data_IF_392319571895
#
_entry.id   IF_392319571895
#
_cell.length_a   1.000
_cell.length_b   1.000
_cell.length_c   1.000
_cell.angle_alpha   90.00
_cell.angle_beta   90.00
_cell.angle_gamma   90.00
#
_symmetry.space_group_name_H-M   'P 1'
#
loop_
_entity.id
_entity.type
_entity.pdbx_description
1 polymer ?
#
# COMPACT_ATOMS: atom_id res chain seq x y z
N UNK A 1 -28.26 -37.77 32.63
CA UNK A 1 -28.24 -36.79 31.70
C UNK A 1 -27.06 -36.14 31.86
N UNK A 2 -26.82 -36.04 30.31
CA UNK A 2 -25.26 -35.31 29.88
C UNK A 2 -26.21 -33.57 29.87
N UNK A 3 -25.44 -32.44 30.44
CA UNK A 3 -25.77 -31.39 30.11
C UNK A 3 -24.84 -31.05 28.92
N UNK A 4 -24.95 -30.46 28.22
CA UNK A 4 -23.63 -29.96 27.10
C UNK A 4 -24.25 -28.43 27.34
N UNK A 5 -22.68 -27.66 27.79
CA UNK A 5 -22.46 -26.53 28.00
C UNK A 5 -22.05 -26.03 26.47
N UNK A 6 -22.77 -25.55 25.89
CA UNK A 6 -22.57 -24.71 24.65
C UNK A 6 -21.96 -23.11 24.97
N UNK A 7 -20.54 -22.75 24.72
CA UNK A 7 -20.23 -21.58 24.77
C UNK A 7 -19.36 -21.29 23.77
N UNK A 8 -20.73 -20.25 23.64
CA UNK A 8 -20.78 -19.61 22.45
C UNK A 8 -19.96 -17.66 22.95
N UNK A 9 -19.29 -18.01 22.53
CA UNK A 9 -18.07 -16.74 22.81
C UNK A 9 -18.15 -15.68 21.63
N UNK A 10 -19.41 -14.86 21.48
CA UNK A 10 -19.59 -14.35 20.33
C UNK A 10 -18.52 -13.09 20.76
N UNK A 11 -17.92 -12.96 19.94
CA UNK A 11 -17.22 -11.64 19.91
C UNK A 11 -17.50 -10.94 19.30
N UNK A 12 -18.66 -9.68 19.49
CA UNK A 12 -19.37 -8.96 18.15
C UNK A 12 -18.46 -7.86 18.09
N UNK A 13 -17.21 -8.08 16.90
CA UNK A 13 -17.03 -6.67 16.66
C UNK A 13 -17.50 -5.26 16.80
N UNK A 14 -16.86 -4.22 17.27
CA UNK A 14 -17.43 -3.04 17.46
C UNK A 14 -18.06 -2.59 15.78
N UNK A 15 -19.39 -1.75 16.22
CA UNK A 15 -20.03 -1.28 14.79
C UNK A 15 -18.96 -0.01 14.33
N UNK A 16 -19.36 0.03 13.02
CA UNK A 16 -18.52 1.15 12.25
C UNK A 16 -18.48 2.11 13.04
N UNK A 17 -18.16 3.24 13.47
CA UNK A 17 -18.36 4.68 13.90
C UNK A 17 -19.19 5.49 12.75
N UNK A 18 -20.18 6.51 13.23
CA UNK A 18 -21.14 7.47 12.19
C UNK A 18 -20.32 8.79 12.54
N UNK A 19 -19.84 8.74 11.43
CA UNK A 19 -19.49 10.74 11.25
C UNK A 19 -18.43 10.93 12.18
N UNK A 20 -17.27 11.17 11.59
CA UNK A 20 -16.61 12.74 11.85
C UNK A 20 -15.72 13.15 10.32
N UNK A 21 -16.20 14.28 10.37
CA UNK A 21 -15.42 14.98 9.08
C UNK A 21 -13.96 14.59 8.90
N UNK A 22 -13.62 13.80 7.81
CA UNK A 22 -12.20 13.70 7.39
C UNK A 22 -11.18 14.96 7.23
N UNK A 23 -10.50 15.59 8.26
CA UNK A 23 -9.31 15.96 8.40
C UNK A 23 -8.35 14.81 7.47
N UNK A 24 -8.02 15.32 6.60
CA UNK A 24 -6.87 15.01 5.40
C UNK A 24 -5.70 15.56 6.15
N UNK A 25 -5.43 14.86 7.32
CA UNK A 25 -3.73 15.54 7.51
C UNK A 25 -3.36 14.31 6.94
N UNK A 26 -2.29 15.03 6.20
CA UNK A 26 -1.11 14.17 5.80
C UNK A 26 -0.14 13.24 6.44
N UNK A 27 0.10 12.12 5.76
CA UNK A 27 0.97 11.45 6.90
C UNK A 27 2.14 11.91 6.11
N UNK A 28 2.85 11.86 7.60
CA UNK A 28 4.68 12.51 7.76
C UNK A 28 5.04 11.55 7.82
N UNK A 29 6.07 10.97 6.70
CA UNK A 29 7.25 9.97 7.17
C UNK A 29 8.33 11.02 7.68
N UNK A 30 8.75 10.11 8.68
CA UNK A 30 10.01 10.69 9.61
C UNK A 30 11.43 10.94 8.86
N UNK A 31 11.83 12.03 8.82
CA UNK A 31 13.44 12.46 8.37
C UNK A 31 14.06 12.17 9.31
N UNK A 32 15.50 11.31 8.69
CA UNK A 32 16.78 10.87 8.96
C UNK A 32 17.39 12.05 8.00
N UNK A 33 18.28 12.74 8.69
CA UNK A 33 19.26 13.93 7.89
C UNK A 33 18.77 14.16 6.12
N UNK A 34 18.05 14.87 5.90
CA UNK A 34 17.40 14.92 4.19
C UNK A 34 18.54 15.59 3.58
N UNK A 35 19.09 15.50 2.44
CA UNK A 35 19.72 16.15 1.93
C UNK A 35 18.95 17.96 1.38
N UNK A 36 19.98 18.55 1.80
CA UNK A 36 19.02 20.28 1.34
C UNK A 36 18.19 20.21 0.14
N UNK A 37 16.88 21.18 0.51
CA UNK A 37 16.09 21.11 -0.77
C UNK A 37 16.67 21.14 -2.38
N UNK A 38 17.70 21.55 -2.26
CA UNK A 38 18.31 22.43 -3.47
C UNK A 38 19.11 20.70 -4.08
N UNK A 39 19.86 19.99 -3.10
CA UNK A 39 20.22 18.93 -3.19
C UNK A 39 19.43 17.55 -3.72
N UNK A 40 18.52 17.64 -3.36
CA UNK A 40 17.16 16.70 -3.61
C UNK A 40 16.27 16.85 -4.84
N UNK A 41 16.49 18.24 -5.44
CA UNK A 41 16.53 18.17 -6.81
C UNK A 41 16.73 18.41 -7.96
N UNK A 42 18.39 18.05 -7.61
CA UNK A 42 18.85 17.49 -8.74
C UNK A 42 19.23 15.96 -8.46
N UNK A 43 18.75 15.28 -6.87
CA UNK A 43 18.89 13.68 -7.53
C UNK A 43 17.59 13.42 -8.12
N UNK A 44 16.43 13.83 -8.23
CA UNK A 44 15.17 13.61 -8.67
C UNK A 44 15.30 13.66 -10.03
N UNK A 45 16.09 15.19 -10.40
CA UNK A 45 16.41 15.35 -12.30
C UNK A 45 17.11 14.17 -12.81
N UNK A 46 18.52 13.99 -11.83
CA UNK A 46 19.44 12.48 -12.31
C UNK A 46 17.96 11.50 -12.62
N UNK A 47 17.52 11.27 -11.75
CA UNK A 47 16.69 9.87 -11.52
C UNK A 47 15.90 10.01 -12.81
N UNK A 48 15.29 10.73 -12.90
CA UNK A 48 14.31 10.79 -14.43
C UNK A 48 15.33 11.29 -15.43
N UNK A 49 16.34 11.27 -15.77
CA UNK A 49 17.00 11.44 -16.90
C UNK A 49 17.63 9.82 -17.35
N UNK A 50 17.83 8.93 -16.20
CA UNK A 50 18.24 7.83 -15.87
C UNK A 50 17.05 6.85 -16.46
N UNK A 51 15.90 7.05 -16.00
CA UNK A 51 14.70 6.27 -16.40
C UNK A 51 14.09 6.39 -17.90
N UNK A 52 14.90 8.05 -18.47
CA UNK A 52 14.21 7.94 -19.68
C UNK A 52 15.35 7.68 -20.98
N UNK A 53 16.28 7.39 -19.80
CA UNK A 53 17.49 6.71 -21.15
C UNK A 53 17.52 5.20 -20.50
N UNK A 54 17.29 4.66 -19.68
CA UNK A 54 17.51 3.43 -19.36
C UNK A 54 16.32 2.76 -19.60
N UNK A 55 15.37 3.11 -19.62
CA UNK A 55 13.79 2.35 -19.53
C UNK A 55 12.75 3.36 -20.42
N UNK A 56 12.93 4.50 -21.66
CA UNK A 56 12.40 4.79 -22.39
C UNK A 56 10.73 4.31 -22.88
N UNK A 57 10.58 2.81 -22.56
CA UNK A 57 9.29 2.70 -22.54
C UNK A 57 8.25 2.47 -21.35
N UNK A 58 8.90 3.23 -20.25
CA UNK A 58 7.78 3.15 -18.79
C UNK A 58 6.83 4.63 -19.55
N UNK A 59 5.93 4.35 -18.67
CA UNK A 59 4.89 5.64 -19.05
C UNK A 59 5.29 6.59 -18.21
N UNK A 60 4.51 7.51 -18.90
CA UNK A 60 4.86 9.06 -18.06
C UNK A 60 3.33 9.78 -17.32
N UNK A 61 3.91 10.81 -16.57
CA UNK A 61 2.49 11.93 -16.20
C UNK A 61 2.59 10.73 -14.75
N UNK A 62 0.79 10.77 -14.48
CA UNK A 62 1.12 10.34 -12.39
C UNK A 62 1.52 9.21 -12.54
N UNK A 63 1.75 9.01 -11.25
CA UNK A 63 2.70 7.54 -11.01
C UNK A 63 3.48 7.13 -12.24
N UNK A 64 4.28 7.43 -12.98
CA UNK A 64 4.94 7.32 -14.09
C UNK A 64 6.65 7.71 -14.06
N UNK A 65 7.20 7.74 -15.00
CA UNK A 65 8.60 7.48 -14.91
C UNK A 65 9.23 9.32 -14.46
N UNK A 66 8.18 10.03 -14.76
CA UNK A 66 9.07 11.53 -14.33
C UNK A 66 8.15 12.07 -13.54
N UNK A 67 7.16 11.16 -12.15
CA UNK A 67 6.09 12.04 -11.24
C UNK A 67 7.21 12.36 -10.18
N UNK A 68 7.67 13.14 -10.11
CA UNK A 68 8.67 14.30 -8.95
C UNK A 68 8.24 13.46 -7.57
N UNK A 69 7.08 13.49 -7.55
CA UNK A 69 6.69 13.07 -6.23
C UNK A 69 6.96 11.30 -6.15
N UNK A 70 6.67 10.69 -6.55
CA UNK A 70 6.85 9.24 -6.95
C UNK A 70 8.50 9.18 -6.96
N UNK A 71 9.84 10.07 -7.46
CA UNK A 71 10.92 9.56 -7.55
C UNK A 71 10.98 9.91 -6.26
N UNK A 72 10.65 11.05 -5.59
CA UNK A 72 11.33 11.60 -4.38
C UNK A 72 11.16 10.15 -3.34
N UNK A 73 9.78 9.78 -3.19
CA UNK A 73 9.01 8.97 -2.40
C UNK A 73 10.52 7.52 -2.34
N UNK A 74 10.71 6.91 -3.71
CA UNK A 74 11.80 6.20 -4.27
C UNK A 74 12.76 6.51 -3.48
N UNK A 75 13.27 7.82 -3.65
CA UNK A 75 14.87 8.35 -3.17
C UNK A 75 14.58 7.85 -1.72
N UNK A 76 13.91 8.33 -0.91
CA UNK A 76 13.81 8.54 0.52
C UNK A 76 13.89 6.89 0.98
N UNK A 77 12.70 6.11 0.44
CA UNK A 77 13.31 4.52 0.12
C UNK A 77 14.41 4.15 0.30
N UNK A 78 15.60 4.40 -0.82
CA UNK A 78 16.55 3.78 -0.54
C UNK A 78 17.50 4.80 -0.42
N UNK A 79 17.43 5.59 0.87
CA UNK A 79 18.76 6.43 1.23
C UNK A 79 19.17 7.27 0.04
N UNK A 80 18.27 7.72 -0.74
CA UNK A 80 18.80 8.67 -1.81
C UNK A 80 19.68 8.14 -2.79
N UNK A 81 19.93 6.75 -2.72
CA UNK A 81 20.97 5.85 -3.49
C UNK A 81 20.28 5.74 -5.04
N UNK A 82 20.77 6.59 -6.27
CA UNK A 82 20.31 6.87 -7.50
C UNK A 82 19.96 5.39 -8.16
N UNK A 83 20.46 4.84 -7.99
CA UNK A 83 20.61 3.13 -8.82
C UNK A 83 19.71 2.43 -8.67
N UNK A 84 19.74 2.55 -6.99
CA UNK A 84 18.91 1.53 -6.14
C UNK A 84 17.61 2.20 -6.94
N UNK A 85 17.43 3.35 -6.60
CA UNK A 85 16.09 4.09 -6.73
C UNK A 85 15.39 4.29 -8.45
N UNK A 86 16.17 4.43 -9.33
CA UNK A 86 15.76 3.60 -10.73
C UNK A 86 15.70 2.40 -10.86
N UNK A 87 16.37 1.47 -10.43
CA UNK A 87 16.05 -0.02 -10.31
C UNK A 87 14.63 -0.58 -9.67
N UNK A 88 14.39 0.07 -8.58
CA UNK A 88 13.16 -0.08 -8.13
C UNK A 88 11.58 0.68 -8.70
N UNK A 89 12.21 1.82 -8.69
CA UNK A 89 11.13 2.82 -9.31
C UNK A 89 10.49 1.77 -10.75
N UNK A 90 11.39 1.50 -11.65
CA UNK A 90 11.16 0.75 -12.98
C UNK A 90 10.23 -0.40 -12.43
N UNK A 91 10.92 -1.66 -11.74
CA UNK A 91 9.97 -2.38 -11.45
C UNK A 91 8.66 -2.42 -11.15
N UNK A 92 8.51 -1.26 -9.79
CA UNK A 92 7.36 -0.63 -9.52
C UNK A 92 5.98 -0.13 -10.75
N UNK A 93 6.71 0.49 -11.58
CA UNK A 93 5.96 1.18 -12.52
C UNK A 93 5.43 -0.26 -13.25
N UNK A 94 6.37 -1.39 -14.15
CA UNK A 94 5.94 -1.93 -14.77
C UNK A 94 5.37 -3.01 -13.87
N UNK A 95 4.83 -3.85 -12.53
CA UNK A 95 4.16 -4.18 -11.72
C UNK A 95 3.31 -3.61 -11.42
N UNK A 96 2.59 -2.24 -11.84
CA UNK A 96 1.48 -1.29 -11.49
C UNK A 96 0.90 -1.60 -13.11
N UNK A 97 1.62 -1.52 -14.08
CA UNK A 97 0.97 -1.94 -15.65
C UNK A 97 0.47 -3.22 -15.86
N UNK A 98 1.11 -4.78 -15.01
CA UNK A 98 1.23 -6.14 -14.92
C UNK A 98 0.28 -6.48 -14.00
N UNK A 99 0.19 -5.66 -13.39
CA UNK A 99 -1.02 -5.76 -12.34
C UNK A 99 -2.46 -4.78 -12.47
N UNK A 100 -2.53 -4.10 -13.56
CA UNK A 100 -3.51 -2.86 -13.77
C UNK A 100 -3.50 -2.38 -12.82
N UNK A 101 -3.16 -1.92 -11.82
CA UNK A 101 -3.39 -0.91 -10.19
C UNK A 101 -4.49 0.42 -11.13
N UNK A 102 -4.24 0.57 -12.20
CA UNK A 102 -5.52 1.81 -12.92
C UNK A 102 -6.82 1.52 -13.19
N UNK A 103 -7.07 -0.01 -12.87
CA UNK A 103 -8.41 -0.54 -13.21
C UNK A 103 -8.70 -1.04 -12.02
N UNK A 104 -8.42 -0.54 -10.97
CA UNK A 104 -9.00 -0.88 -9.60
C UNK A 104 -9.48 0.17 -9.26
N UNK A 105 -10.82 -0.04 -8.82
CA UNK A 105 -12.39 0.70 -8.47
C UNK A 105 -12.73 0.47 -6.90
N UNK A 106 -13.24 1.39 -6.47
CA UNK A 106 -13.82 1.31 -5.16
C UNK A 106 -14.29 0.18 -4.80
N UNK A 107 -15.68 0.13 -6.04
CA UNK A 107 -16.79 -0.76 -6.39
C UNK A 107 -16.15 -2.45 -6.33
N UNK A 108 -14.59 -2.61 -6.82
CA UNK A 108 -14.40 -3.91 -6.92
C UNK A 108 -13.76 -4.44 -5.67
N UNK A 109 -13.54 -3.33 -4.92
CA UNK A 109 -12.63 -3.72 -3.43
C UNK A 109 -13.65 -3.69 -2.10
N UNK A 110 -15.01 -2.79 -2.60
CA UNK A 110 -16.08 -2.84 -1.59
C UNK A 110 -16.41 -4.10 -0.68
N UNK A 111 -16.51 -5.13 -1.53
CA UNK A 111 -17.00 -6.24 -0.65
C UNK A 111 -16.01 -7.07 0.16
N UNK A 112 -14.53 -7.16 -0.76
CA UNK A 112 -13.02 -7.47 0.40
C UNK A 112 -13.02 -6.31 1.43
N UNK A 113 -12.90 -5.46 1.52
CA UNK A 113 -12.97 -4.71 2.94
C UNK A 113 -14.01 -4.34 3.55
N UNK A 114 -15.76 -4.82 3.26
CA UNK A 114 -16.24 -5.06 4.21
C UNK A 114 -16.29 -6.33 5.25
N UNK A 115 -15.56 -7.48 4.84
CA UNK A 115 -15.28 -8.30 5.48
C UNK A 115 -14.61 -8.14 6.56
N UNK A 116 -13.89 -6.98 6.68
CA UNK A 116 -12.65 -6.19 8.04
C UNK A 116 -11.51 -7.75 8.24
N UNK A 117 -11.08 -7.97 6.81
CA UNK A 117 -10.22 -8.64 6.67
C UNK A 117 -9.03 -7.82 7.05
N UNK A 118 -8.50 -6.36 7.07
CA UNK A 118 -7.83 -5.73 6.66
C UNK A 118 -8.16 -4.22 6.98
N UNK A 119 -8.04 -3.21 7.73
CA UNK A 119 -8.73 -2.29 8.35
C UNK A 119 -7.40 -1.05 8.84
N UNK A 120 -7.69 0.32 8.19
CA UNK A 120 -6.62 1.14 9.08
C UNK A 120 -7.10 2.19 10.08
N UNK A 121 -6.30 1.68 11.30
CA UNK A 121 -7.00 1.80 12.52
C UNK A 121 -6.38 3.80 12.87
N UNK A 122 -7.55 3.93 14.08
CA UNK A 122 -8.21 5.25 13.75
C UNK A 122 -6.56 6.20 14.84
N UNK A 123 -6.04 5.61 14.85
CA UNK A 123 -4.60 5.89 16.17
C UNK A 123 -3.63 5.98 14.76
N UNK A 124 -2.58 6.72 15.41
CA UNK A 124 -1.14 6.26 14.40
C UNK A 124 -0.26 5.74 15.70
N UNK A 125 1.04 5.21 15.30
CA UNK A 125 1.79 4.77 16.04
C UNK A 125 2.75 6.16 16.72
N UNK A 126 3.53 5.52 17.81
CA UNK A 126 4.25 6.77 18.45
C UNK A 126 5.02 7.03 18.07
N UNK A 127 4.98 6.71 16.22
CA UNK A 127 6.07 8.21 15.03
C UNK A 127 5.23 8.78 14.34
N UNK A 128 4.05 8.31 14.60
CA UNK A 128 2.66 9.35 13.64
C UNK A 128 2.86 8.64 12.02
N UNK A 129 2.91 7.70 12.48
CA UNK A 129 2.59 6.47 11.32
C UNK A 129 1.12 6.32 11.42
N UNK A 130 0.48 5.58 10.21
CA UNK A 130 -0.65 5.26 10.13
C UNK A 130 -0.75 3.87 10.39
N UNK A 131 -1.71 3.03 10.84
CA UNK A 131 -1.55 1.53 11.48
C UNK A 131 -2.70 0.81 11.01
N UNK A 132 -2.28 -0.25 9.88
CA UNK A 132 -2.75 -1.28 9.29
C UNK A 132 -3.18 -2.47 9.92
N UNK A 133 -4.47 -2.50 10.59
CA UNK A 133 -4.67 -4.30 11.00
C UNK A 133 -4.97 -4.73 10.07
N UNK A 134 -4.38 -6.33 10.29
CA UNK A 134 -4.68 -7.18 9.50
C UNK A 134 -5.15 -8.59 10.42
N UNK A 135 -6.59 -9.19 10.37
CA UNK A 135 -7.02 -9.76 11.21
C UNK A 135 -7.06 -11.18 10.54
N UNK A 136 -5.55 -11.70 10.80
CA UNK A 136 -5.29 -13.04 9.84
C UNK A 136 -6.24 -14.63 10.03
N UNK A 137 -6.88 -14.56 11.36
CA UNK A 137 -8.02 -15.72 11.75
C UNK A 137 -9.66 -15.41 10.32
N UNK A 138 -9.49 -14.15 9.58
CA UNK A 138 -10.64 -14.05 8.52
C UNK A 138 -10.24 -14.26 7.35
N UNK A 139 -9.17 -14.76 7.24
CA UNK A 139 -8.08 -15.11 5.72
C UNK A 139 -8.40 -16.75 5.52
N UNK A 140 -9.62 -17.01 5.18
CA UNK A 140 -9.33 -18.65 4.75
C UNK A 140 -9.59 -18.51 3.14
N UNK A 141 -8.62 -19.24 2.61
CA UNK A 141 -8.55 -19.22 1.16
C UNK A 141 -9.96 -20.04 0.23
N UNK A 142 -10.70 -20.69 1.22
CA UNK A 142 -11.57 -21.41 0.39
C UNK A 142 -12.73 -20.65 0.26
N UNK A 143 -13.14 -19.31 1.29
CA UNK A 143 -14.04 -18.52 0.73
C UNK A 143 -13.88 -17.40 0.22
N UNK A 144 -12.56 -16.73 -0.15
CA UNK A 144 -11.99 -15.52 -0.77
C UNK A 144 -12.24 -15.43 -1.84
N UNK A 145 -12.14 -17.01 -2.75
CA UNK A 145 -11.68 -16.96 -4.43
C UNK A 145 -12.51 -18.08 -4.87
N UNK A 146 -14.02 -18.25 -4.52
CA UNK A 146 -14.98 -19.49 -5.55
C UNK A 146 -14.21 -19.72 -6.75
N UNK A 147 -13.21 -19.04 -7.42
CA UNK A 147 -13.14 -19.27 -8.76
C UNK A 147 -11.65 -19.70 -9.31
N UNK A 148 -10.65 -19.47 -8.15
CA UNK A 148 -9.26 -19.86 -7.76
C UNK A 148 -9.55 -21.54 -7.25
N UNK A 149 -9.71 -22.47 -8.42
CA UNK A 149 -9.29 -23.64 -8.24
C UNK A 149 -7.92 -24.22 -7.92
N UNK A 150 -7.00 -23.51 -6.84
CA UNK A 150 -5.76 -24.44 -6.58
C UNK A 150 -6.27 -25.80 -5.61
N UNK A 151 -5.89 -26.33 -6.54
CA UNK A 151 -6.10 -27.87 -6.05
C UNK A 151 -4.64 -27.79 -4.71
N UNK A 152 -4.75 -27.49 -3.75
CA UNK A 152 -3.24 -27.58 -2.90
C UNK A 152 -3.01 -29.11 -2.35
N UNK A 153 -1.99 -29.89 -3.10
CA UNK A 153 -1.92 -30.91 -2.65
C UNK A 153 -0.53 -30.43 -1.38
N UNK A 154 -0.41 -31.00 -0.38
CA UNK A 154 0.71 -30.90 0.60
C UNK A 154 1.64 -31.88 0.15
#
# INVERSE_FOLDING_TARGET
MAASCSFRSAVRAPPPPRGLAGARRAVRCCSSAAPTGASTSKLVLEVKERLEREHPGLPTGRSGRDDDEMILWFLKDRKFAVDEAVSKLAKAIKWRQDFRVSELSEESVKGLYQTGKAYVHHSFDINGRPVLVVVAAKHFPSVSFPHLNFKTRF
#
